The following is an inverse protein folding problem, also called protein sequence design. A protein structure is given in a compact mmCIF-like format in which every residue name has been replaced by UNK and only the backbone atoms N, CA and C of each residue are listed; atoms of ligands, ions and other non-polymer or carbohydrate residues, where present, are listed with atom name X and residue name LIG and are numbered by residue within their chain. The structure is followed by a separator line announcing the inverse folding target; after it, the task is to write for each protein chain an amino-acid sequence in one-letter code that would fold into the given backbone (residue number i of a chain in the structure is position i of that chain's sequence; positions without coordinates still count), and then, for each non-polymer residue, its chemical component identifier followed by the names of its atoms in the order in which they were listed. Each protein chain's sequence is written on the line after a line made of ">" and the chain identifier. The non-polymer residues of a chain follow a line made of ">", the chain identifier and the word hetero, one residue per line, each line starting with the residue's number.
data_IF_903412443522
#
_entry.id   IF_903412443522
#
_cell.length_a   1.000
_cell.length_b   1.000
_cell.length_c   1.000
_cell.angle_alpha   90.00
_cell.angle_beta   90.00
_cell.angle_gamma   90.00
#
_symmetry.space_group_name_H-M   'P 1'
#
loop_
_entity.id
_entity.type
_entity.pdbx_description
1 polymer ?
#
# COMPACT_ATOMS: atom_id res chain seq x y z
N UNK A 1 14.31 -12.88 12.65
CA UNK A 1 14.90 -11.47 12.52
C UNK A 1 13.20 -10.94 12.49
N UNK A 2 12.81 -9.91 13.13
CA UNK A 2 11.30 -9.50 14.03
C UNK A 2 11.04 -8.54 13.42
N UNK A 3 9.79 -9.02 12.64
CA UNK A 3 9.04 -8.67 11.95
C UNK A 3 8.51 -7.86 13.41
N UNK A 4 8.75 -6.52 13.52
CA UNK A 4 8.28 -4.81 14.20
C UNK A 4 6.68 -5.32 13.85
N UNK A 5 6.09 -6.14 14.29
CA UNK A 5 4.42 -5.71 14.59
C UNK A 5 4.42 -4.29 14.80
N UNK A 6 4.13 -3.52 14.02
CA UNK A 6 3.85 -2.31 14.43
C UNK A 6 2.01 -2.15 15.94
N UNK A 7 2.74 -1.86 16.99
CA UNK A 7 1.55 -1.95 17.73
C UNK A 7 0.44 -0.73 17.36
N UNK A 8 0.20 -0.43 16.16
CA UNK A 8 -0.71 -0.03 15.60
C UNK A 8 -2.07 -0.44 15.60
N UNK A 9 -2.69 -0.16 16.52
CA UNK A 9 -4.58 -1.05 16.38
C UNK A 9 -5.60 -0.24 15.28
N UNK A 10 -5.26 0.68 14.88
CA UNK A 10 -5.49 1.10 13.39
C UNK A 10 -5.43 0.68 12.03
N UNK A 11 -6.18 -0.05 11.49
CA UNK A 11 -6.10 -0.84 10.20
C UNK A 11 -7.55 0.02 9.72
N UNK A 12 -7.22 0.40 8.21
CA UNK A 12 -8.77 0.45 6.91
C UNK A 12 -8.50 -1.08 6.27
N UNK A 13 -10.15 -1.76 6.35
CA UNK A 13 -10.68 -2.50 5.69
C UNK A 13 -10.53 -2.07 4.16
N UNK A 14 -10.04 -2.31 2.89
CA UNK A 14 -10.41 -1.87 1.60
C UNK A 14 -10.32 -3.32 0.94
N UNK A 15 -11.43 -3.08 -0.26
CA UNK A 15 -12.17 -4.59 -1.01
C UNK A 15 -10.87 -4.13 -2.38
N UNK A 16 -10.26 -5.50 -2.41
CA UNK A 16 -8.99 -5.24 -3.70
C UNK A 16 -9.80 -5.74 -5.28
N UNK A 17 -9.71 -4.75 -5.89
CA UNK A 17 -10.25 -4.75 -7.22
C UNK A 17 -9.63 -5.88 -7.91
N UNK A 18 -10.44 -6.74 -8.76
CA UNK A 18 -10.10 -7.45 -8.98
C UNK A 18 -9.11 -8.16 -9.96
N UNK A 19 -8.52 -6.74 -10.84
CA UNK A 19 -7.18 -6.81 -11.22
C UNK A 19 -6.02 -6.87 -10.81
N UNK A 20 -6.19 -6.84 -8.89
CA UNK A 20 -4.97 -6.85 -8.31
C UNK A 20 -4.94 -7.94 -7.57
N UNK A 21 -5.64 -8.38 -7.00
CA UNK A 21 -6.20 -10.05 -6.66
C UNK A 21 -4.62 -10.61 -6.49
N UNK A 22 -4.53 -10.83 -7.82
CA UNK A 22 -3.18 -11.90 -7.53
C UNK A 22 -1.79 -11.28 -7.36
N UNK A 23 -2.02 -10.48 -6.68
CA UNK A 23 -0.82 -9.52 -6.09
C UNK A 23 -0.64 -9.09 -4.57
N UNK A 24 -2.78 -9.59 -3.89
CA UNK A 24 -2.72 -9.46 -2.69
C UNK A 24 -3.06 -10.31 -2.07
N UNK A 25 -2.67 -10.35 -0.43
CA UNK A 25 -3.17 -11.55 0.67
C UNK A 25 -4.34 -12.61 0.68
N UNK A 26 -5.31 -11.64 -0.08
CA UNK A 26 -6.80 -11.56 -0.08
C UNK A 26 -7.98 -10.91 -0.91
N UNK A 27 -8.64 -11.28 -0.86
CA UNK A 27 -9.81 -9.99 -1.61
C UNK A 27 -10.28 -8.88 -0.77
N UNK A 28 -10.53 -8.95 0.31
CA UNK A 28 -10.26 -7.93 1.28
C UNK A 28 -9.13 -7.84 2.39
N UNK A 29 -8.21 -6.95 2.16
CA UNK A 29 -7.40 -6.57 3.21
C UNK A 29 -7.66 -5.27 3.93
N UNK A 30 -6.45 -5.53 4.99
CA UNK A 30 -6.08 -4.39 6.00
C UNK A 30 -5.03 -3.60 5.59
N UNK A 31 -5.27 -2.20 6.18
CA UNK A 31 -4.07 -1.55 5.61
C UNK A 31 -3.70 -0.84 6.51
N UNK A 32 -2.72 -0.88 7.50
CA UNK A 32 -1.98 -0.06 8.65
C UNK A 32 -2.06 1.24 8.17
N UNK A 33 -2.69 2.01 8.88
CA UNK A 33 -2.54 3.68 8.82
C UNK A 33 -1.07 4.11 8.79
N UNK A 34 -0.17 3.64 9.92
CA UNK A 34 1.05 4.04 10.45
C UNK A 34 2.58 3.18 9.50
N UNK A 35 2.44 2.04 9.52
CA UNK A 35 3.30 1.26 8.69
C UNK A 35 3.24 0.92 6.95
N UNK A 36 1.71 1.11 6.89
CA UNK A 36 1.14 0.74 5.23
C UNK A 36 1.51 -0.52 5.04
N UNK A 37 1.67 -1.56 5.99
CA UNK A 37 1.59 -3.40 6.27
C UNK A 37 0.21 -3.25 5.52
N UNK A 38 -0.36 -4.36 4.57
CA UNK A 38 -1.23 -5.21 4.11
C UNK A 38 -0.99 -6.57 4.56
N UNK A 39 -2.18 -6.29 5.10
CA UNK A 39 -3.16 -8.08 5.87
C UNK A 39 -4.31 -8.41 5.00
N UNK A 40 -4.16 -9.63 5.19
CA UNK A 40 -5.72 -10.54 4.83
C UNK A 40 -6.75 -10.18 6.14
N UNK A 41 -8.02 -9.58 5.63
CA UNK A 41 -8.83 -9.26 6.39
C UNK A 41 -9.59 -10.89 6.94
N UNK A 42 -9.65 -11.50 7.86
CA UNK A 42 -10.46 -12.52 8.44
C UNK A 42 -11.72 -12.55 8.12
N UNK A 43 -12.90 -12.69 7.95
CA UNK A 43 -14.13 -13.03 7.47
C UNK A 43 -14.99 -12.67 8.45
N UNK A 44 -14.77 -12.50 9.96
CA UNK A 44 -15.15 -11.95 11.34
C UNK A 44 -15.07 -10.50 10.79
N UNK A 45 -14.09 -9.47 10.81
CA UNK A 45 -13.65 -8.31 10.92
C UNK A 45 -14.00 -7.31 9.61
N UNK A 46 -14.94 -7.82 8.80
CA UNK A 46 -15.51 -6.77 7.34
C UNK A 46 -16.46 -6.44 8.12
N UNK A 47 -16.19 -4.89 7.94
CA UNK A 47 -17.35 -3.86 8.10
C UNK A 47 -18.06 -3.94 6.63
N UNK A 48 -19.35 -3.80 6.45
CA UNK A 48 -19.91 -4.08 5.34
C UNK A 48 -20.08 -3.14 4.68
N UNK A 49 -20.15 -2.32 4.86
CA UNK A 49 -20.88 -0.57 4.44
C UNK A 49 -20.32 0.76 4.67
N UNK A 50 -18.91 1.02 4.24
CA UNK A 50 -18.51 2.02 4.39
C UNK A 50 -17.48 2.14 2.99
N UNK A 51 -17.25 2.94 3.01
CA UNK A 51 -16.12 3.52 1.82
C UNK A 51 -14.64 4.14 2.60
N UNK A 52 -13.75 3.19 2.49
CA UNK A 52 -12.37 3.14 3.49
C UNK A 52 -12.24 4.64 2.97
N UNK A 53 -11.87 5.45 4.54
CA UNK A 53 -11.62 6.54 4.16
C UNK A 53 -10.31 7.55 4.15
N UNK A 54 -9.24 6.42 3.28
CA UNK A 54 -8.05 6.24 2.67
C UNK A 54 -7.45 7.36 3.01
N UNK A 55 -7.63 8.95 2.86
CA UNK A 55 -7.30 9.96 3.80
C UNK A 55 -6.99 9.97 5.68
N UNK A 56 -7.30 9.14 5.95
CA UNK A 56 -6.91 8.56 7.08
C UNK A 56 -5.42 8.12 7.61
N UNK A 57 -4.99 7.64 6.63
CA UNK A 57 -3.54 6.90 6.91
C UNK A 57 -2.71 8.41 6.26
N UNK A 58 -2.88 8.89 5.30
CA UNK A 58 -2.01 10.24 4.96
C UNK A 58 -2.55 10.75 4.00
N UNK A 59 -3.02 12.76 3.97
CA UNK A 59 -2.74 13.29 2.64
C UNK A 59 -2.30 13.14 1.47
N UNK A 60 -1.32 12.68 1.32
CA UNK A 60 -0.46 11.87 0.59
C UNK A 60 -1.51 10.74 -0.78
N UNK A 61 -2.31 10.29 0.33
CA UNK A 61 -2.80 8.83 -0.15
C UNK A 61 -4.06 9.09 -1.12
N UNK A 62 -3.92 8.39 -2.35
CA UNK A 62 -5.28 8.61 -3.61
C UNK A 62 -6.53 8.56 -2.21
N UNK A 63 -7.65 9.57 -2.65
CA UNK A 63 -8.63 9.33 -1.69
C UNK A 63 -9.56 8.03 -2.66
N UNK A 64 -9.06 7.01 -3.45
CA UNK A 64 -10.09 6.38 -4.34
C UNK A 64 -9.03 5.03 -4.50
N UNK A 65 -9.94 4.39 -4.26
CA UNK A 65 -9.34 2.71 -3.87
C UNK A 65 -8.68 2.09 -4.99
N UNK A 66 -9.21 2.71 -6.07
CA UNK A 66 -9.00 2.05 -7.51
C UNK A 66 -7.03 2.71 -7.89
N UNK A 67 -7.08 3.38 -7.25
CA UNK A 67 -5.47 4.35 -7.27
C UNK A 67 -4.80 3.39 -5.99
N UNK A 68 -5.28 3.57 -4.92
CA UNK A 68 -4.83 3.71 -3.39
C UNK A 68 -4.48 2.05 -3.06
N UNK A 69 -4.81 1.33 -4.01
CA UNK A 69 -4.69 -0.13 -3.34
C UNK A 69 -3.48 -0.55 -4.11
N UNK A 70 -3.59 -0.52 -5.78
CA UNK A 70 -2.34 -0.86 -6.38
C UNK A 70 -0.88 -0.31 -5.52
N UNK A 71 -0.80 0.98 -5.28
CA UNK A 71 -0.01 1.84 -4.86
C UNK A 71 0.27 1.06 -3.05
N UNK A 72 -0.66 0.76 -2.18
CA UNK A 72 0.02 -0.17 -1.13
C UNK A 72 0.73 -1.60 -1.38
N UNK A 73 -0.16 -2.33 -2.60
CA UNK A 73 0.21 -3.27 -2.43
C UNK A 73 1.62 -3.64 -3.00
N UNK A 74 1.70 -2.45 -4.18
CA UNK A 74 3.65 -1.89 -4.50
C UNK A 74 4.67 -1.35 -3.46
N UNK A 75 4.05 -0.98 -2.24
CA UNK A 75 4.75 -0.81 -1.04
C UNK A 75 5.08 -1.99 -0.18
N UNK A 76 4.40 -2.72 0.44
CA UNK A 76 4.49 -3.94 0.97
C UNK A 76 5.25 -4.54 0.46
N UNK A 77 4.86 -5.25 -0.63
CA UNK A 77 6.00 -5.98 -1.56
C UNK A 77 7.33 -5.55 -2.17
N UNK A 78 7.11 -4.63 -2.00
CA UNK A 78 8.96 -3.75 -1.54
C UNK A 78 9.87 -4.16 -0.72
N UNK A 79 9.31 -5.28 -0.06
CA UNK A 79 9.92 -5.51 1.50
C UNK A 79 11.07 -6.73 0.79
N UNK A 80 10.17 -7.06 -0.28
CA UNK A 80 11.42 -8.11 -1.51
C UNK A 80 11.19 -7.96 -2.49
N UNK A 81 11.89 -6.63 -3.23
CA UNK A 81 11.75 -6.59 -4.12
C UNK A 81 12.37 -7.59 -5.35
N UNK A 82 13.48 -7.98 -5.29
CA UNK A 82 13.77 -9.22 -5.89
C UNK A 82 13.12 -10.67 -6.54
N UNK A 83 11.63 -10.71 -5.40
CA UNK A 83 11.21 -11.68 -5.90
C UNK A 83 9.63 -10.82 -6.44
N UNK A 84 9.63 -9.58 -6.43
CA UNK A 84 8.14 -8.53 -6.46
C UNK A 84 8.83 -7.83 -7.39
N UNK A 85 9.32 -7.67 -8.42
CA UNK A 85 10.23 -6.55 -9.06
C UNK A 85 8.78 -6.43 -10.35
N UNK A 86 8.27 -7.48 -11.36
CA UNK A 86 7.38 -7.55 -12.56
C UNK A 86 6.09 -7.16 -12.02
N UNK A 87 5.64 -7.45 -10.78
CA UNK A 87 4.27 -7.64 -9.86
C UNK A 87 4.58 -5.59 -9.55
N UNK A 88 5.29 -5.76 -8.73
CA UNK A 88 5.57 -3.71 -8.45
C UNK A 88 6.24 -2.72 -9.40
N UNK A 89 6.38 -3.15 -10.57
CA UNK A 89 6.53 -2.65 -12.13
C UNK A 89 4.97 -2.36 -12.25
N UNK A 90 4.35 -3.74 -12.91
CA UNK A 90 2.91 -3.23 -12.95
C UNK A 90 2.01 -2.37 -12.31
N UNK A 91 1.99 -2.38 -10.82
CA UNK A 91 1.19 -1.95 -10.03
C UNK A 91 1.51 -0.22 -9.98
N UNK A 92 2.76 0.24 -9.97
CA UNK A 92 3.19 1.68 -10.32
C UNK A 92 2.62 2.26 -11.70
N UNK A 93 2.97 1.50 -12.84
CA UNK A 93 2.36 2.06 -13.66
C UNK A 93 1.29 1.97 -14.00
N UNK A 94 0.17 1.32 -13.47
CA UNK A 94 -0.97 1.49 -13.16
C UNK A 94 -1.74 2.36 -11.92
N UNK A 95 -0.98 2.60 -11.16
CA UNK A 95 -1.26 3.73 -10.25
C UNK A 95 -0.74 5.24 -11.07
N UNK A 96 -0.09 5.24 -11.95
CA UNK A 96 0.62 6.48 -13.16
C UNK A 96 -0.81 6.87 -13.98
N UNK A 97 -0.92 5.50 -14.66
CA UNK A 97 -2.14 5.30 -15.72
C UNK A 97 -3.40 6.12 -15.22
N UNK A 98 -3.85 5.35 -13.78
CA UNK A 98 -4.66 5.99 -13.06
C UNK A 98 -4.48 7.87 -12.73
N UNK A 99 -3.90 8.15 -12.83
CA UNK A 99 -3.21 9.90 -13.07
C UNK A 99 -2.68 10.13 -11.88
N UNK A 100 -1.89 8.94 -10.75
CA UNK A 100 -1.24 9.11 -9.74
C UNK A 100 -0.16 9.47 -9.87
N UNK A 101 0.79 10.43 -9.26
CA UNK A 101 2.31 9.98 -9.11
C UNK A 101 2.77 8.97 -8.54
N UNK A 102 3.05 7.50 -8.41
CA UNK A 102 3.45 6.85 -7.47
C UNK A 102 5.00 7.02 -6.86
N UNK A 103 5.70 7.83 -7.57
CA UNK A 103 7.42 8.21 -6.73
C UNK A 103 6.68 9.92 -5.64
N UNK A 104 6.04 10.24 -6.29
CA UNK A 104 5.72 11.84 -5.75
C UNK A 104 5.01 11.24 -4.00
N UNK A 105 3.92 10.33 -4.22
CA UNK A 105 3.26 10.24 -2.68
C UNK A 105 3.96 9.10 -2.71
N UNK A 106 5.17 8.37 -2.78
CA UNK A 106 5.85 7.34 -1.91
C UNK A 106 6.58 8.86 -0.73
N UNK A 107 7.03 9.92 -1.82
CA UNK A 107 7.99 11.16 -1.22
C UNK A 107 7.17 11.71 -0.16
N UNK A 108 6.02 12.03 -0.17
CA UNK A 108 4.98 13.02 0.72
C UNK A 108 4.86 11.56 1.89
N UNK A 109 4.63 10.27 1.85
CA UNK A 109 4.59 9.75 3.12
C UNK A 109 5.70 9.29 3.62
N UNK A 110 7.17 9.29 2.87
CA UNK A 110 8.26 9.39 3.67
C UNK A 110 8.81 10.82 4.22
N UNK A 111 7.77 12.27 4.18
CA UNK A 111 7.57 13.58 4.72
C UNK A 111 6.79 13.49 5.78
N UNK A 112 5.54 12.29 5.72
CA UNK A 112 4.61 12.64 6.26
C UNK A 112 5.10 12.06 8.10
N UNK A 113 4.90 13.02 9.12
CA UNK A 113 5.44 12.06 10.58
C UNK A 113 4.75 10.94 11.04
N UNK A 114 3.46 10.95 10.93
CA UNK A 114 2.79 9.76 10.77
C UNK A 114 2.51 8.86 10.76
N UNK A 115 3.24 8.29 9.51
CA UNK A 115 3.37 7.33 8.77
C UNK A 115 5.09 6.82 8.82
N UNK A 116 5.39 5.64 9.49
CA UNK A 116 6.35 4.86 9.64
C UNK A 116 6.71 3.60 8.96
N UNK A 117 6.99 3.55 7.68
CA UNK A 117 6.95 2.61 6.35
C UNK A 117 7.26 0.75 7.19
N UNK A 118 6.90 -0.36 7.48
CA UNK A 118 7.56 -1.30 8.23
C UNK A 118 8.35 -1.79 7.03
N UNK A 119 8.53 -1.44 5.76
CA UNK A 119 9.56 -1.48 4.53
C UNK A 119 10.43 -0.29 4.74
N UNK A 120 11.87 -0.25 4.43
CA UNK A 120 12.60 0.59 4.30
C UNK A 120 12.55 1.03 3.13
N UNK A 121 11.22 2.33 3.01
CA UNK A 121 10.84 2.69 1.57
C UNK A 121 11.65 3.77 1.25
N UNK A 122 12.71 4.45 1.77
CA UNK A 122 13.55 5.38 1.81
C UNK A 122 14.76 5.16 0.58
N UNK A 123 15.33 3.78 1.41
CA UNK A 123 16.18 2.98 0.44
C UNK A 123 15.28 2.30 -0.64
N UNK A 124 13.89 1.88 -0.89
CA UNK A 124 13.71 0.81 -2.12
C UNK A 124 12.48 2.39 -2.66
N UNK A 125 13.06 3.71 -2.38
CA UNK A 125 12.71 4.75 -3.51
C UNK A 125 13.74 5.01 -5.15
N UNK A 126 14.79 4.97 -5.00
CA UNK A 126 15.49 4.96 -5.71
C UNK A 126 16.06 3.77 -6.46
N UNK A 127 15.46 2.50 -6.01
CA UNK A 127 14.81 1.30 -6.99
C UNK A 127 13.88 1.20 -7.62
N UNK A 128 12.92 1.64 -6.96
CA UNK A 128 11.41 1.91 -7.70
C UNK A 128 11.34 2.92 -8.58
N UNK A 129 12.25 4.03 -8.94
CA UNK A 129 12.39 4.95 -9.80
C UNK A 129 12.97 4.75 -11.42
N UNK A 130 14.22 3.16 -11.01
CA UNK A 130 14.32 2.40 -11.91
C UNK A 130 13.62 1.54 -12.60
N UNK A 131 12.30 1.30 -12.33
CA UNK A 131 11.60 0.57 -12.66
C UNK A 131 10.59 1.02 -13.66
N UNK A 132 10.12 2.24 -13.54
CA UNK A 132 9.35 3.37 -14.09
C UNK A 132 10.43 4.11 -15.16
#
# INVERSE_FOLDING_TARGET
>A
MSASACDCETTLSVSVPAAYREHAPASTIDICTRCLRVEPVEERERDPDGDPELSSVSDAVPARPERAVPLFLAIDLSSSLAINRDAIESLLEDVERAGTDPLLTIDRLLADPSVEPAVDLERRRHQLEQLL
#
